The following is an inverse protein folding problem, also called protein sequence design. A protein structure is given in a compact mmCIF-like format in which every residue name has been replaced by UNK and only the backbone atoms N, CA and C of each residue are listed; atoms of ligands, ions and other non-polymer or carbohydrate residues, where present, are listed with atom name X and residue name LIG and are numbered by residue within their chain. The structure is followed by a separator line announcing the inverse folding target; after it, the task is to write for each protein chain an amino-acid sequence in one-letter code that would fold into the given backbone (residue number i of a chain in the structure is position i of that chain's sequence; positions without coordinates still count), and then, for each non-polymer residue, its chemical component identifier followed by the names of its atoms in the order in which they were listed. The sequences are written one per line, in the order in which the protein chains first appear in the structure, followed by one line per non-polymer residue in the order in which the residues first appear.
data_IF_108095857583
#
_entry.id   IF_108095857583
#
_cell.length_a   1.000
_cell.length_b   1.000
_cell.length_c   1.000
_cell.angle_alpha   90.00
_cell.angle_beta   90.00
_cell.angle_gamma   90.00
#
_symmetry.space_group_name_H-M   'P 1'
#
loop_
_entity.id
_entity.type
_entity.pdbx_description
1 polymer ?
#
# COMPACT_ATOMS: atom_id res chain seq x y z
N UNK A 1 -25.32 52.92 -10.32
CA UNK A 1 -24.95 52.21 -9.56
C UNK A 1 -24.72 50.75 -9.85
N UNK A 2 -23.55 50.37 -9.41
CA UNK A 2 -22.62 49.70 -10.21
C UNK A 2 -23.57 47.94 -9.22
N UNK A 3 -23.73 47.18 -10.30
CA UNK A 3 -22.80 45.89 -10.94
C UNK A 3 -23.23 44.23 -9.76
N UNK A 4 -23.69 43.79 -10.20
CA UNK A 4 -23.89 42.54 -9.82
C UNK A 4 -22.90 41.74 -9.77
N UNK A 5 -22.88 41.39 -8.47
CA UNK A 5 -21.43 40.18 -7.81
C UNK A 5 -21.51 38.94 -7.46
N UNK A 6 -21.68 38.28 -9.01
CA UNK A 6 -21.03 36.96 -9.28
C UNK A 6 -19.86 36.64 -9.15
N UNK A 7 -19.87 35.99 -7.70
CA UNK A 7 -18.79 35.67 -7.07
C UNK A 7 -18.28 34.31 -8.14
N UNK A 8 -17.53 34.32 -9.23
CA UNK A 8 -16.24 33.54 -9.64
C UNK A 8 -16.11 32.23 -8.79
N UNK A 9 -16.80 31.51 -8.61
CA UNK A 9 -16.18 30.13 -8.01
C UNK A 9 -15.47 29.52 -9.00
N UNK A 10 -13.79 30.16 -8.86
CA UNK A 10 -13.01 29.86 -9.61
C UNK A 10 -12.75 28.09 -8.70
N UNK A 11 -12.89 27.22 -9.93
CA UNK A 11 -13.02 26.32 -9.74
C UNK A 11 -11.33 25.63 -9.87
N UNK A 12 -10.59 25.13 -8.47
CA UNK A 12 -9.31 25.19 -8.58
C UNK A 12 -8.52 24.26 -9.60
N UNK A 13 -8.01 24.21 -10.63
CA UNK A 13 -7.13 23.81 -11.50
C UNK A 13 -7.49 22.25 -12.24
N UNK A 14 -8.50 21.99 -13.18
CA UNK A 14 -7.43 20.72 -14.16
C UNK A 14 -6.17 21.18 -13.81
N UNK A 15 -5.52 20.16 -13.08
CA UNK A 15 -3.85 19.56 -13.86
C UNK A 15 -4.20 19.00 -14.64
N UNK A 16 -3.94 19.39 -15.95
CA UNK A 16 -3.24 18.65 -17.55
C UNK A 16 -1.69 18.41 -17.15
N UNK A 17 -1.68 17.41 -16.02
CA UNK A 17 -0.13 17.28 -15.86
C UNK A 17 0.07 15.74 -16.75
N UNK A 18 0.91 15.02 -16.92
CA UNK A 18 1.01 13.25 -16.87
C UNK A 18 0.82 13.07 -16.01
N UNK A 19 0.78 11.55 -15.92
CA UNK A 19 0.42 10.92 -14.99
C UNK A 19 1.30 10.64 -14.39
N UNK A 20 2.32 10.82 -14.48
CA UNK A 20 4.07 10.62 -14.17
C UNK A 20 4.08 11.75 -13.29
N UNK A 21 3.63 13.10 -13.95
CA UNK A 21 3.18 14.32 -12.54
C UNK A 21 3.05 14.26 -11.48
N UNK A 22 1.84 13.43 -11.41
CA UNK A 22 1.24 13.49 -10.70
C UNK A 22 1.93 12.63 -8.94
N UNK A 23 2.92 11.85 -9.25
CA UNK A 23 3.18 11.48 -8.58
C UNK A 23 4.52 12.35 -7.73
N UNK A 24 4.53 13.13 -6.49
CA UNK A 24 5.36 13.86 -6.18
C UNK A 24 6.04 13.17 -4.82
N UNK A 25 7.25 13.70 -4.33
CA UNK A 25 8.04 13.22 -3.30
C UNK A 25 7.60 14.21 -2.26
N UNK A 26 8.37 13.88 -1.39
CA UNK A 26 8.18 14.64 0.08
C UNK A 26 9.15 14.50 1.12
N UNK A 27 9.95 15.02 1.54
CA UNK A 27 10.78 14.77 2.78
C UNK A 27 10.02 14.70 3.84
N UNK A 28 10.07 13.46 4.72
CA UNK A 28 9.64 13.47 6.10
C UNK A 28 10.46 14.53 7.23
N UNK A 29 9.70 15.13 7.81
CA UNK A 29 9.86 16.12 8.59
C UNK A 29 10.88 15.86 9.71
N UNK A 30 10.98 14.94 10.23
CA UNK A 30 11.57 14.24 11.15
C UNK A 30 12.90 12.77 10.90
N UNK A 31 12.98 13.02 8.91
CA UNK A 31 13.39 11.73 8.75
C UNK A 31 14.46 12.05 7.42
N UNK A 32 15.60 11.91 6.89
CA UNK A 32 16.24 12.11 6.01
C UNK A 32 15.63 11.37 4.22
N UNK A 33 14.20 10.17 4.75
CA UNK A 33 13.58 9.55 3.71
C UNK A 33 12.51 10.38 3.04
N UNK A 34 11.98 9.84 2.18
CA UNK A 34 11.47 10.34 1.54
C UNK A 34 9.77 9.52 1.45
N UNK A 35 9.16 10.06 1.01
CA UNK A 35 7.27 9.54 1.31
C UNK A 35 7.02 10.42 -0.22
N UNK A 36 5.59 9.42 -0.45
CA UNK A 36 4.97 10.15 -1.79
C UNK A 36 3.90 10.99 -1.28
N UNK A 37 3.65 12.08 -1.92
CA UNK A 37 2.26 12.71 -0.70
C UNK A 37 0.73 12.23 -1.56
N UNK A 38 -0.09 12.32 -0.68
CA UNK A 38 -1.48 11.54 -1.16
C UNK A 38 -1.61 11.86 -2.16
N UNK A 39 -2.49 10.94 -2.99
CA UNK A 39 -3.05 10.86 -4.41
C UNK A 39 -4.97 10.74 -3.85
N UNK A 40 -5.64 11.84 -4.11
CA UNK A 40 -7.06 12.05 -3.60
C UNK A 40 -8.11 11.65 -4.53
N UNK A 41 -7.36 11.84 -6.12
CA UNK A 41 -8.02 11.48 -7.06
C UNK A 41 -8.30 10.13 -7.25
N UNK A 42 -9.87 9.33 -7.04
CA UNK A 42 -9.53 8.01 -7.69
C UNK A 42 -9.25 7.52 -9.07
N UNK A 43 -8.61 6.94 -9.06
CA UNK A 43 -7.52 6.06 -10.56
C UNK A 43 -7.97 4.56 -10.75
N UNK A 44 -8.50 4.90 -12.26
CA UNK A 44 -8.62 3.61 -12.80
C UNK A 44 -7.70 2.40 -12.35
N UNK A 45 -7.58 1.51 -12.29
CA UNK A 45 -6.86 0.27 -12.19
C UNK A 45 -5.23 0.55 -13.01
N UNK A 46 -5.53 0.76 -13.93
CA UNK A 46 -4.30 1.29 -15.02
C UNK A 46 -3.57 1.89 -14.40
N UNK A 47 -4.35 3.34 -13.98
CA UNK A 47 -3.21 4.56 -13.79
C UNK A 47 -2.81 4.16 -12.25
N UNK A 48 -3.60 3.63 -11.54
CA UNK A 48 -3.01 3.21 -9.98
C UNK A 48 -1.78 2.95 -10.29
N UNK A 49 -1.88 1.22 -11.04
CA UNK A 49 -0.49 0.15 -11.32
C UNK A 49 0.82 1.13 -11.76
N UNK A 50 0.29 2.02 -12.91
CA UNK A 50 1.32 3.20 -13.07
C UNK A 50 2.22 4.23 -12.07
N UNK A 51 0.99 4.30 -11.36
CA UNK A 51 1.50 5.59 -10.34
C UNK A 51 2.32 4.82 -9.16
N UNK A 52 2.04 3.12 -8.91
CA UNK A 52 2.63 2.62 -7.85
C UNK A 52 3.92 2.23 -8.28
N UNK A 53 3.99 1.86 -9.45
CA UNK A 53 5.65 1.61 -10.42
C UNK A 53 6.26 2.73 -9.97
N UNK A 54 6.18 3.92 -10.52
CA UNK A 54 6.96 5.32 -10.68
C UNK A 54 6.98 5.51 -9.59
N UNK A 55 6.01 5.59 -8.07
CA UNK A 55 6.45 5.90 -7.11
C UNK A 55 7.23 4.85 -6.21
N UNK A 56 7.26 3.41 -6.48
CA UNK A 56 8.06 2.48 -5.86
C UNK A 56 9.23 2.83 -6.60
N UNK A 57 9.79 3.18 -8.00
CA UNK A 57 11.25 3.82 -8.56
C UNK A 57 11.97 4.78 -7.88
N UNK A 58 10.63 6.33 -7.58
CA UNK A 58 11.54 7.30 -6.76
C UNK A 58 11.36 7.24 -5.70
N UNK A 59 10.94 6.55 -5.07
CA UNK A 59 11.61 6.10 -3.34
C UNK A 59 12.89 5.37 -3.34
N UNK A 60 12.64 4.23 -4.25
CA UNK A 60 14.16 3.35 -4.66
C UNK A 60 15.11 4.20 -5.28
N UNK A 61 15.21 5.80 -5.65
CA UNK A 61 15.92 6.26 -6.23
C UNK A 61 16.11 7.40 -4.90
N UNK A 62 15.73 7.60 -3.63
CA UNK A 62 15.97 8.62 -2.66
C UNK A 62 16.41 8.43 -1.83
N UNK A 63 15.38 6.65 -1.43
CA UNK A 63 15.71 5.92 0.10
C UNK A 63 16.82 5.18 0.43
N UNK A 64 17.31 4.74 1.17
CA UNK A 64 18.29 4.00 1.30
C UNK A 64 17.40 2.46 2.36
N UNK A 65 17.84 1.34 1.83
CA UNK A 65 17.05 0.23 2.60
C UNK A 65 16.07 0.19 2.20
N UNK A 66 15.17 -1.08 3.42
CA UNK A 66 13.66 -1.65 2.83
C UNK A 66 12.77 -0.60 2.65
N UNK A 67 12.02 -0.23 1.54
CA UNK A 67 10.58 0.38 1.40
C UNK A 67 9.56 -0.51 1.44
N UNK A 68 8.57 -0.41 2.77
CA UNK A 68 7.46 -0.82 2.54
C UNK A 68 6.45 -0.13 2.49
N UNK A 69 5.33 -0.93 1.15
CA UNK A 69 4.45 -0.35 1.02
C UNK A 69 2.87 -1.47 1.04
N UNK A 70 1.98 -0.89 2.19
CA UNK A 70 1.25 -1.80 2.05
C UNK A 70 -0.24 -1.43 1.13
N UNK A 71 -1.10 -2.77 0.86
CA UNK A 71 -1.81 -2.62 -0.21
C UNK A 71 -3.42 -3.44 0.43
N UNK A 72 -3.85 -2.06 0.41
CA UNK A 72 -5.54 -2.60 1.88
C UNK A 72 -6.70 -2.33 0.52
N UNK A 73 -7.21 -2.84 1.49
CA UNK A 73 -9.22 -2.88 0.44
C UNK A 73 -9.67 -4.32 1.09
N UNK A 74 -11.25 -4.54 0.80
CA UNK A 74 -11.96 -5.82 0.91
C UNK A 74 -11.29 -7.01 0.24
N UNK A 75 -11.90 -8.21 0.69
CA UNK A 75 -12.19 -9.43 -0.17
C UNK A 75 -12.55 -9.26 -1.59
N UNK A 76 -11.98 -9.55 -2.30
CA UNK A 76 -12.37 -9.49 -3.85
C UNK A 76 -11.84 -8.22 -4.71
N UNK A 77 -10.73 -7.65 -3.84
CA UNK A 77 -10.70 -5.79 -4.71
C UNK A 77 -9.50 -6.34 -5.73
N UNK A 78 -9.08 -7.06 -5.89
CA UNK A 78 -7.78 -7.40 -7.36
C UNK A 78 -6.71 -7.04 -6.18
N UNK A 79 -6.54 -7.33 -5.15
CA UNK A 79 -5.14 -6.95 -4.60
C UNK A 79 -3.93 -7.99 -4.54
N UNK A 80 -4.46 -9.23 -5.00
CA UNK A 80 -4.12 -10.37 -5.23
C UNK A 80 -3.10 -9.81 -6.48
N UNK A 81 -3.82 -10.28 -7.96
CA UNK A 81 -3.95 -9.38 -9.09
C UNK A 81 -2.87 -8.33 -8.93
N UNK A 82 -3.09 -7.64 -8.25
CA UNK A 82 -2.40 -5.68 -8.44
C UNK A 82 -1.17 -6.51 -7.88
N UNK A 83 -1.12 -6.93 -7.14
CA UNK A 83 0.43 -7.28 -6.73
C UNK A 83 1.34 -7.98 -7.12
N UNK A 84 0.67 -9.44 -7.92
CA UNK A 84 0.74 -10.31 -8.92
C UNK A 84 1.61 -9.59 -10.11
N UNK A 85 0.73 -8.34 -10.55
CA UNK A 85 1.16 -7.58 -11.74
C UNK A 85 2.25 -7.27 -11.23
N UNK A 86 2.33 -6.58 -10.05
CA UNK A 86 3.57 -5.68 -9.74
C UNK A 86 5.13 -6.91 -9.79
N UNK A 87 4.54 -7.57 -9.42
CA UNK A 87 6.01 -8.58 -8.86
C UNK A 87 6.53 -8.64 -10.67
N UNK A 88 6.01 -9.06 -11.75
CA UNK A 88 6.59 -9.06 -12.53
C UNK A 88 6.81 -7.89 -13.44
N UNK A 89 6.68 -6.91 -13.07
CA UNK A 89 7.01 -5.60 -13.39
C UNK A 89 8.43 -5.17 -12.48
N UNK A 90 8.45 -5.74 -11.77
CA UNK A 90 9.29 -5.18 -10.45
C UNK A 90 10.05 -6.36 -10.08
N UNK A 91 11.05 -7.23 -10.39
CA UNK A 91 11.37 -8.74 -10.00
C UNK A 91 11.81 -8.76 -8.83
N UNK A 92 12.62 -7.53 -8.06
CA UNK A 92 13.10 -7.02 -7.11
C UNK A 92 12.52 -7.09 -5.50
N UNK A 93 11.43 -7.34 -5.59
CA UNK A 93 10.20 -6.69 -4.62
C UNK A 93 9.52 -8.39 -3.81
N UNK A 94 9.84 -8.43 -2.67
CA UNK A 94 8.71 -9.51 -1.80
C UNK A 94 7.51 -8.94 -1.41
N UNK A 95 6.79 -9.85 -1.53
CA UNK A 95 5.16 -9.51 -1.26
C UNK A 95 4.87 -10.65 0.26
N UNK A 96 3.77 -10.03 0.83
CA UNK A 96 3.91 -10.74 2.56
C UNK A 96 2.22 -10.63 2.29
N UNK A 97 1.90 -11.73 2.17
CA UNK A 97 0.06 -11.43 2.34
C UNK A 97 0.08 -11.32 3.53
N UNK A 98 -0.99 -10.27 4.43
CA UNK A 98 -1.41 -10.65 5.79
C UNK A 98 -2.59 -11.82 6.61
N UNK A 99 -2.84 -12.82 5.25
CA UNK A 99 -3.62 -14.01 5.46
C UNK A 99 -2.51 -14.66 6.51
N UNK A 100 -1.08 -14.80 5.68
CA UNK A 100 -0.43 -15.77 6.60
C UNK A 100 -0.56 -15.60 7.97
N UNK A 101 -0.91 -14.13 8.37
CA UNK A 101 -0.72 -13.78 9.77
C UNK A 101 -2.18 -14.38 10.79
N UNK A 102 -3.01 -14.83 9.92
CA UNK A 102 -4.39 -15.28 10.35
C UNK A 102 -3.99 -16.28 11.47
N UNK A 103 -4.75 -16.02 12.63
CA UNK A 103 -4.51 -17.08 13.43
C UNK A 103 -6.38 -17.70 13.61
N UNK A 104 -6.47 -18.93 13.52
CA UNK A 104 -7.98 -19.66 13.11
C UNK A 104 -8.34 -20.04 14.64
N UNK A 105 -7.52 -20.32 15.73
CA UNK A 105 -8.31 -20.20 17.18
C UNK A 105 -8.97 -18.84 17.66
N UNK A 106 -8.69 -17.56 16.75
CA UNK A 106 -9.37 -16.56 17.40
C UNK A 106 -10.28 -16.56 16.53
N UNK A 107 -10.99 -17.53 15.17
CA UNK A 107 -12.61 -17.16 15.03
C UNK A 107 -13.55 -17.77 16.10
N UNK A 108 -14.40 -16.52 15.85
CA UNK A 108 -15.53 -16.84 16.57
C UNK A 108 -16.63 -16.71 15.79
N UNK A 109 -17.71 -17.46 16.24
CA UNK A 109 -18.47 -17.89 15.56
C UNK A 109 -18.21 -17.65 13.87
N UNK A 110 -17.34 -18.22 13.17
CA UNK A 110 -17.40 -18.78 11.95
C UNK A 110 -16.92 -17.48 11.02
N UNK A 111 -16.79 -16.49 12.17
CA UNK A 111 -16.25 -15.27 11.20
C UNK A 111 -14.72 -14.81 10.95
N UNK A 112 -14.81 -15.58 9.54
CA UNK A 112 -13.20 -15.44 9.03
C UNK A 112 -12.71 -14.03 8.83
N UNK A 113 -13.65 -12.87 8.72
CA UNK A 113 -13.55 -10.95 8.35
C UNK A 113 -12.86 -10.40 9.56
N UNK A 114 -13.14 -11.14 10.71
CA UNK A 114 -13.11 -10.70 12.22
C UNK A 114 -11.51 -9.67 12.21
N UNK A 115 -11.67 -8.82 12.44
CA UNK A 115 -9.93 -7.96 12.60
C UNK A 115 -9.11 -8.20 13.85
N UNK A 116 -9.82 -9.30 14.56
CA UNK A 116 -9.19 -9.44 15.85
C UNK A 116 -8.27 -11.11 15.48
N UNK A 117 -8.90 -11.94 14.13
CA UNK A 117 -8.42 -12.96 13.52
C UNK A 117 -6.83 -12.89 13.51
N UNK A 118 -6.13 -11.74 12.81
CA UNK A 118 -4.70 -11.21 12.63
C UNK A 118 -4.42 -11.12 13.76
N UNK A 119 -2.60 -12.08 13.15
CA UNK A 119 -1.80 -11.94 14.61
C UNK A 119 -1.01 -10.69 14.59
N UNK A 120 -1.26 -9.58 14.89
CA UNK A 120 -0.55 -8.19 14.28
C UNK A 120 0.99 -8.33 15.55
N UNK A 121 1.15 -8.89 16.47
CA UNK A 121 2.23 -8.89 16.88
C UNK A 121 3.28 -9.61 16.46
N UNK A 122 3.20 -10.67 15.65
CA UNK A 122 4.07 -11.55 14.91
C UNK A 122 4.03 -10.79 13.23
N UNK A 123 3.10 -10.12 13.31
CA UNK A 123 3.04 -9.35 12.31
C UNK A 123 3.81 -8.08 12.01
N UNK A 124 4.11 -7.84 13.11
CA UNK A 124 4.59 -6.21 13.51
C UNK A 124 5.84 -6.46 13.98
N UNK A 125 6.66 -7.71 14.82
CA UNK A 125 7.74 -7.88 15.09
C UNK A 125 8.26 -8.05 13.53
N UNK A 126 8.04 -9.07 11.91
CA UNK A 126 8.28 -9.48 11.22
C UNK A 126 8.41 -7.62 10.38
N UNK A 127 8.05 -7.48 10.34
CA UNK A 127 8.12 -6.09 9.80
C UNK A 127 9.03 -5.21 10.35
N UNK A 128 9.17 -5.02 11.42
CA UNK A 128 10.57 -4.59 12.07
C UNK A 128 11.63 -5.22 12.14
N UNK A 129 11.94 -6.67 11.93
CA UNK A 129 13.22 -7.17 11.85
C UNK A 129 13.37 -7.18 10.29
N UNK A 130 12.17 -7.04 9.26
CA UNK A 130 12.67 -6.57 7.56
C UNK A 130 13.03 -5.02 8.11
N UNK A 131 12.38 -4.35 8.38
CA UNK A 131 13.31 -2.85 7.76
C UNK A 131 14.40 -2.81 8.38
N UNK A 132 15.28 -3.39 9.65
CA UNK A 132 16.04 -3.55 10.10
C UNK A 132 17.19 -4.38 9.62
N UNK A 133 17.28 -4.68 7.76
CA UNK A 133 17.41 -5.76 7.11
C UNK A 133 17.87 -7.20 7.98
N UNK A 134 17.33 -7.89 8.79
CA UNK A 134 17.14 -9.20 9.24
C UNK A 134 16.61 -10.21 8.84
N UNK A 135 16.87 -11.64 8.66
CA UNK A 135 16.05 -12.10 8.47
C UNK A 135 14.45 -12.33 9.34
N UNK A 136 13.45 -12.91 8.69
CA UNK A 136 12.23 -13.10 9.73
C UNK A 136 11.66 -14.74 8.82
N UNK A 137 10.84 -15.26 9.92
CA UNK A 137 9.91 -15.85 9.81
C UNK A 137 8.96 -15.67 9.47
N UNK A 138 8.36 -15.51 8.42
CA UNK A 138 7.26 -15.59 7.64
C UNK A 138 6.06 -17.25 7.80
N UNK A 139 5.26 -16.94 8.78
CA UNK A 139 3.97 -17.96 8.71
C UNK A 139 3.44 -18.40 7.19
N UNK A 140 3.16 -19.15 7.31
CA UNK A 140 2.37 -19.67 6.07
C UNK A 140 0.67 -20.69 6.61
N UNK A 141 0.00 -19.73 5.99
CA UNK A 141 -1.20 -19.93 6.52
C UNK A 141 -1.94 -21.09 5.42
N UNK A 142 -2.31 -22.15 5.76
CA UNK A 142 -3.02 -23.17 4.98
C UNK A 142 -4.57 -23.31 4.97
N UNK A 143 -4.99 -22.63 3.84
CA UNK A 143 -6.77 -22.28 3.67
C UNK A 143 -7.57 -24.16 3.68
N UNK A 144 -6.84 -25.08 3.07
CA UNK A 144 -7.38 -25.81 3.31
C UNK A 144 -7.89 -26.92 4.98
N UNK A 145 -6.55 -26.36 5.58
CA UNK A 145 -6.65 -26.79 7.20
C UNK A 145 -7.09 -26.01 8.21
N UNK A 146 -7.40 -24.81 7.89
CA UNK A 146 -7.30 -23.64 8.38
C UNK A 146 -6.20 -23.10 9.60
N UNK A 147 -5.63 -23.61 9.31
CA UNK A 147 -4.25 -23.70 10.34
C UNK A 147 -2.93 -22.99 10.06
N UNK A 148 -2.02 -22.72 10.51
CA UNK A 148 -1.02 -21.97 10.53
C UNK A 148 0.20 -22.96 10.46
N UNK A 149 1.13 -23.46 9.16
CA UNK A 149 1.80 -24.40 9.73
C UNK A 149 3.74 -23.58 9.60
#
# INVERSE_FOLDING_TARGET
MAQDTLSNIESPRRRSGLLRDQVQLVKRKDSDRYEVAPIQDPLSFEKGFFIVIRACQLLAQKNDGIILAGVAGPSGAGKTVFTEKLLHFLPSIAVITMDNYNDSSLIIDGNFDDPRLTDYDTLLENIRGLKEGKPVQVPIYDFKSSSRI
#
